data_IF_464442578464
#
_entry.id   IF_464442578464
#
_cell.length_a   1.000
_cell.length_b   1.000
_cell.length_c   1.000
_cell.angle_alpha   90.00
_cell.angle_beta   90.00
_cell.angle_gamma   90.00
#
_symmetry.space_group_name_H-M   'P 1'
#
loop_
_entity.id
_entity.type
_entity.pdbx_description
1 polymer ?
#
# COMPACT_ATOMS: atom_id res chain seq x y z
N UNK A 1 15.58 6.67 -4.93
CA UNK A 1 15.74 7.34 -4.00
C UNK A 1 14.50 6.57 -2.72
N UNK A 2 15.56 5.50 -1.69
CA UNK A 2 14.29 4.89 -0.72
C UNK A 2 13.80 6.07 0.26
N UNK A 3 12.27 6.33 0.05
CA UNK A 3 11.37 6.90 0.69
C UNK A 3 11.60 6.70 2.18
N UNK A 4 12.44 7.26 3.38
CA UNK A 4 12.39 6.94 4.61
C UNK A 4 11.22 8.07 4.99
N UNK A 5 10.85 7.37 6.11
CA UNK A 5 9.52 7.25 7.10
C UNK A 5 9.94 7.91 8.39
N UNK A 6 11.24 7.49 9.00
CA UNK A 6 11.75 8.12 10.37
C UNK A 6 12.61 8.47 10.05
N UNK A 7 13.01 9.66 11.15
CA UNK A 7 13.81 10.42 11.38
C UNK A 7 14.17 10.40 12.88
N UNK A 8 15.14 10.97 13.11
CA UNK A 8 16.03 10.52 14.77
C UNK A 8 15.42 10.85 15.71
N UNK A 9 13.98 11.81 16.40
CA UNK A 9 12.88 11.67 17.09
C UNK A 9 11.65 11.25 16.31
N UNK A 10 11.33 10.75 15.81
CA UNK A 10 10.00 10.38 14.98
C UNK A 10 9.79 8.57 15.45
N UNK A 11 8.68 8.21 15.65
CA UNK A 11 7.88 7.35 16.04
C UNK A 11 6.76 6.94 15.23
N UNK A 12 6.81 5.24 14.64
CA UNK A 12 5.53 4.82 14.30
C UNK A 12 4.38 4.62 15.38
N UNK A 13 3.33 4.94 15.20
CA UNK A 13 1.97 4.56 15.67
C UNK A 13 0.86 3.72 15.34
N UNK A 14 0.91 2.63 15.12
CA UNK A 14 -0.08 2.14 14.47
C UNK A 14 -1.21 1.71 15.05
N UNK A 15 -2.35 2.07 14.78
CA UNK A 15 -4.33 1.90 15.25
C UNK A 15 -4.39 0.87 15.01
N UNK A 16 -4.35 -0.27 15.94
CA UNK A 16 -4.72 -1.99 15.45
C UNK A 16 -6.17 -1.92 16.38
N UNK A 17 -7.45 -2.27 15.81
CA UNK A 17 -8.72 -2.49 16.61
C UNK A 17 -8.24 -3.43 17.30
N UNK A 18 -9.05 -3.55 18.43
CA UNK A 18 -9.17 -4.51 19.57
C UNK A 18 -10.71 -5.02 19.80
N UNK A 19 -11.02 -6.03 20.64
CA UNK A 19 -12.68 -6.28 20.95
C UNK A 19 -13.44 -5.36 21.57
N UNK A 20 -12.88 -4.01 22.13
CA UNK A 20 -14.00 -2.78 22.36
C UNK A 20 -13.41 -1.38 22.27
N UNK A 21 -12.25 -1.62 20.67
CA UNK A 21 -11.85 -0.47 20.50
C UNK A 21 -10.76 -0.10 19.47
N UNK A 22 -9.82 0.62 19.53
CA UNK A 22 -8.42 0.34 19.36
C UNK A 22 -8.05 0.53 20.47
N UNK A 23 -6.11 0.16 19.78
CA UNK A 23 -4.82 0.70 20.53
C UNK A 23 -4.35 1.11 20.25
N UNK A 24 -3.46 1.99 20.29
CA UNK A 24 -1.88 2.48 19.50
C UNK A 24 -0.68 1.61 19.85
N UNK A 25 -0.11 0.94 19.10
CA UNK A 25 0.75 0.11 18.72
C UNK A 25 1.98 1.12 18.17
N UNK A 26 3.41 1.04 18.74
CA UNK A 26 4.86 1.09 18.31
C UNK A 26 5.01 -0.15 18.08
N UNK A 27 5.46 -0.13 16.63
CA UNK A 27 6.32 -1.39 16.02
C UNK A 27 7.60 -1.22 16.78
N UNK A 28 8.10 -0.49 17.22
CA UNK A 28 9.36 -0.34 17.23
C UNK A 28 10.77 -0.37 16.20
N UNK A 29 10.17 0.63 15.10
CA UNK A 29 10.82 0.63 13.71
C UNK A 29 12.43 0.96 14.25
N UNK A 30 13.49 0.65 13.52
CA UNK A 30 14.70 1.19 13.31
C UNK A 30 14.77 2.74 12.80
N UNK A 31 15.38 3.53 13.31
CA UNK A 31 15.73 4.98 12.61
C UNK A 31 16.11 4.44 11.22
N UNK A 32 15.83 5.24 10.54
CA UNK A 32 15.64 5.52 8.88
C UNK A 32 14.99 4.27 8.09
N UNK A 33 13.88 3.90 8.93
CA UNK A 33 12.92 2.50 8.45
C UNK A 33 12.19 3.48 7.08
N UNK A 34 12.19 2.35 6.09
CA UNK A 34 11.65 2.88 4.79
C UNK A 34 9.70 3.07 4.97
N UNK A 35 8.85 3.94 4.21
CA UNK A 35 7.72 3.03 4.11
C UNK A 35 7.31 2.33 3.72
N UNK A 36 8.02 1.22 3.11
CA UNK A 36 7.38 -0.18 2.72
C UNK A 36 7.62 -0.86 4.22
N UNK A 37 8.91 -0.40 4.96
CA UNK A 37 8.61 -0.98 6.22
C UNK A 37 7.66 -0.66 6.79
N UNK A 38 7.04 0.30 6.98
CA UNK A 38 6.16 0.61 7.74
C UNK A 38 4.60 -0.11 7.46
N UNK A 39 4.75 -0.32 6.12
CA UNK A 39 2.96 -0.85 5.81
C UNK A 39 3.46 -2.09 5.82
N UNK A 40 4.54 -2.91 6.01
CA UNK A 40 4.64 -4.23 6.05
C UNK A 40 4.04 -4.23 7.46
N UNK A 41 4.98 -3.38 8.30
CA UNK A 41 4.51 -3.54 9.84
C UNK A 41 2.73 -3.38 10.21
N UNK A 42 2.33 -2.49 9.62
CA UNK A 42 0.95 -1.64 9.64
C UNK A 42 -0.23 -3.22 8.67
N UNK A 43 0.57 -3.90 7.67
CA UNK A 43 0.01 -5.58 7.50
C UNK A 43 0.33 -6.18 8.33
N UNK A 44 1.21 -6.11 8.98
CA UNK A 44 1.43 -7.63 9.85
C UNK A 44 0.49 -7.13 11.32
N UNK A 45 0.02 -6.35 11.75
CA UNK A 45 -0.72 -6.01 12.82
C UNK A 45 -1.84 -6.22 12.92
N UNK A 46 -2.72 -6.09 11.60
CA UNK A 46 -3.84 -5.70 11.11
C UNK A 46 -4.59 -3.94 11.21
N UNK A 47 -3.26 -3.46 11.15
CA UNK A 47 -3.84 -1.64 11.66
C UNK A 47 -4.71 -1.19 10.87
N UNK A 48 -5.50 0.04 11.38
CA UNK A 48 -6.33 0.42 10.30
C UNK A 48 -5.83 2.09 10.16
N UNK A 49 -4.83 2.32 10.43
CA UNK A 49 -4.53 3.58 10.22
C UNK A 49 -3.13 3.51 10.86
N UNK A 50 -2.29 4.60 10.49
CA UNK A 50 -0.28 4.67 10.45
C UNK A 50 -0.30 6.32 10.53
N UNK A 51 0.00 6.51 11.66
CA UNK A 51 0.75 7.72 12.31
C UNK A 51 2.48 7.94 12.70
N UNK A 52 2.53 8.90 12.44
CA UNK A 52 3.69 9.41 12.68
C UNK A 52 3.75 10.80 13.93
N UNK A 53 4.66 10.12 14.95
CA UNK A 53 4.78 10.95 16.45
C UNK A 53 6.00 11.08 16.30
N UNK A 54 6.33 12.69 16.12
CA UNK A 54 7.06 13.69 16.52
C UNK A 54 7.09 13.99 17.77
N UNK A 55 8.45 13.07 18.69
CA UNK A 55 8.59 13.27 19.90
C UNK A 55 9.10 14.83 20.67
N UNK A 56 9.83 15.56 19.54
CA UNK A 56 10.29 16.78 19.76
C UNK A 56 9.11 17.89 20.20
N UNK A 57 8.36 17.74 19.19
CA UNK A 57 7.01 18.91 19.18
C UNK A 57 5.88 18.06 19.47
N UNK A 58 6.20 17.01 19.90
CA UNK A 58 4.90 16.39 20.67
C UNK A 58 3.33 16.39 19.70
N UNK A 59 4.07 16.37 18.37
CA UNK A 59 3.18 15.77 17.42
C UNK A 59 2.72 14.90 16.62
N UNK A 60 1.32 14.54 16.36
CA UNK A 60 0.95 13.28 15.42
C UNK A 60 0.15 13.66 14.26
N UNK A 61 0.91 12.97 13.44
CA UNK A 61 0.44 13.17 12.04
C UNK A 61 -0.05 11.90 11.29
N UNK A 62 -1.19 11.97 10.68
CA UNK A 62 -2.27 10.80 10.09
C UNK A 62 -1.09 10.63 8.76
N UNK A 63 -0.48 9.70 8.51
CA UNK A 63 0.42 8.87 6.98
C UNK A 63 -0.07 8.03 6.54
N UNK A 64 -1.19 7.68 6.56
CA UNK A 64 -2.24 6.37 5.84
C UNK A 64 -1.87 6.35 4.61
N UNK A 65 -2.51 7.68 4.08
CA UNK A 65 -2.22 7.95 2.68
C UNK A 65 -0.83 8.22 1.89
N UNK A 66 -0.06 8.54 2.45
CA UNK A 66 1.60 8.92 2.29
C UNK A 66 2.62 6.95 2.46
N UNK A 67 1.97 6.30 3.09
CA UNK A 67 2.37 4.84 2.83
C UNK A 67 1.76 3.96 1.92
N UNK A 68 0.47 4.54 1.58
CA UNK A 68 -0.46 3.39 0.49
C UNK A 68 0.44 3.63 -1.04
N UNK A 69 1.26 4.00 -1.28
CA UNK A 69 1.97 3.62 -2.53
C UNK A 69 3.20 2.92 -2.34
N UNK A 70 3.51 2.83 -1.01
CA UNK A 70 4.98 1.54 -0.94
C UNK A 70 3.96 0.36 -0.47
N UNK A 71 3.14 0.01 -0.30
CA UNK A 71 2.70 -1.34 -0.26
C UNK A 71 2.67 -1.90 -1.43
N UNK A 72 3.17 -3.48 -1.02
CA UNK A 72 4.06 -4.06 -2.21
C UNK A 72 3.54 -5.27 -2.29
N UNK A 73 2.22 -5.41 -1.25
CA UNK A 73 1.05 -6.95 -1.90
C UNK A 73 -0.18 -6.76 -2.95
N UNK A 74 -0.90 -8.00 -2.78
CA UNK A 74 -2.18 -7.47 -3.79
C UNK A 74 -3.32 -6.65 -3.22
N UNK A 75 -3.06 -5.04 -3.89
CA UNK A 75 -4.48 -4.53 -3.74
C UNK A 75 -5.98 -5.07 -4.19
N UNK A 76 -5.92 -6.29 -4.65
CA UNK A 76 -7.49 -6.79 -4.58
C UNK A 76 -7.57 -7.42 -3.17
N UNK A 77 -6.55 -7.65 -2.43
CA UNK A 77 -6.89 -7.80 -0.93
C UNK A 77 -6.31 -7.28 -0.08
N UNK A 78 -6.82 -5.85 0.01
CA UNK A 78 -5.63 -4.38 0.46
C UNK A 78 -5.85 -4.98 2.09
N UNK A 79 -5.21 -4.52 2.98
CA UNK A 79 -5.17 -4.81 4.06
C UNK A 79 -5.94 -3.79 4.61
N UNK A 80 -6.65 -3.55 6.06
CA UNK A 80 -7.54 -2.77 6.51
C UNK A 80 -7.15 -1.14 6.56
N UNK A 81 -6.25 -0.94 7.09
CA UNK A 81 -5.42 0.17 6.79
C UNK A 81 -5.70 1.17 5.17
N UNK A 82 -5.64 0.67 4.62
CA UNK A 82 -5.96 0.94 2.96
C UNK A 82 -7.40 1.45 2.53
N UNK A 83 -8.06 0.93 3.13
CA UNK A 83 -9.52 1.00 3.32
C UNK A 83 -10.29 2.28 3.16
N UNK A 84 -10.52 2.62 2.09
CA UNK A 84 -11.19 3.42 1.80
C UNK A 84 -10.43 4.79 1.24
N UNK A 85 -9.25 4.32 1.14
CA UNK A 85 -7.88 5.37 0.76
C UNK A 85 -8.63 5.65 -0.76
N UNK A 86 -8.16 6.91 -1.41
CA UNK A 86 -8.56 6.95 -2.86
C UNK A 86 -7.06 6.60 -3.39
N UNK A 87 -6.07 6.65 -3.03
CA UNK A 87 -4.79 6.40 -3.89
C UNK A 87 -5.16 4.82 -4.15
N UNK A 88 -5.57 3.88 -3.06
CA UNK A 88 -5.32 2.30 -2.86
C UNK A 88 -6.54 1.58 -3.95
N UNK A 89 -7.82 3.04 -4.23
CA UNK A 89 -8.75 2.23 -5.03
C UNK A 89 -8.35 2.84 -6.29
N UNK A 90 -7.23 3.84 -6.58
CA UNK A 90 -6.83 4.23 -8.00
C UNK A 90 -5.64 3.37 -8.26
N UNK A 91 -5.19 2.90 -7.74
CA UNK A 91 -3.97 1.89 -7.88
C UNK A 91 -4.38 0.53 -8.67
N UNK A 92 -5.30 0.04 -7.86
CA UNK A 92 -5.91 -1.26 -8.18
C UNK A 92 -6.44 -1.16 -9.49
N UNK A 93 -7.48 -0.39 -9.27
CA UNK A 93 -7.95 0.54 -10.70
C UNK A 93 -7.37 0.09 -12.28
N UNK A 94 -6.04 1.06 -12.22
CA UNK A 94 -4.48 0.56 -13.52
C UNK A 94 -4.12 -0.74 -13.38
N UNK A 95 -4.17 -1.56 -12.22
CA UNK A 95 -3.32 -2.66 -11.90
C UNK A 95 -4.45 -3.22 -13.22
N UNK A 96 -5.56 -3.63 -12.91
CA UNK A 96 -6.94 -3.88 -13.53
C UNK A 96 -6.61 -3.70 -14.74
N UNK A 97 -6.37 -2.09 -15.28
CA UNK A 97 -6.95 -1.81 -16.53
C UNK A 97 -5.60 -2.39 -17.79
N UNK A 98 -4.68 -1.92 -16.68
CA UNK A 98 -2.82 -3.08 -17.73
C UNK A 98 -3.70 -4.34 -17.78
N UNK A 99 -3.72 -5.30 -16.64
CA UNK A 99 -4.15 -7.15 -16.72
C UNK A 99 -5.19 -7.05 -18.27
N UNK A 100 -6.32 -6.13 -18.43
CA UNK A 100 -7.48 -6.29 -19.23
C UNK A 100 -6.27 -5.71 -20.97
N UNK A 101 -5.07 -4.96 -20.68
CA UNK A 101 -4.37 -4.63 -21.38
C UNK A 101 -3.86 -5.64 -22.31
N UNK A 102 -3.26 -6.63 -20.93
CA UNK A 102 -2.26 -7.87 -21.32
C UNK A 102 -2.64 -8.48 -22.20
N UNK A 103 -3.80 -8.90 -21.45
CA UNK A 103 -4.77 -10.02 -21.74
C UNK A 103 -4.73 -9.80 -23.38
N UNK A 104 -5.87 -8.28 -23.78
CA UNK A 104 -6.10 -8.41 -25.49
C UNK A 104 -4.69 -8.27 -25.96
N UNK A 105 -3.71 -8.03 -25.55
CA UNK A 105 -2.65 -8.13 -26.90
C UNK A 105 -1.63 -9.98 -26.76
N UNK A 106 -2.24 -10.40 -25.50
CA UNK A 106 -2.03 -11.62 -25.99
C UNK A 106 -3.27 -12.46 -27.13
N UNK A 107 -3.96 -11.99 -26.48
CA UNK A 107 -5.50 -12.89 -27.63
C UNK A 107 -4.87 -12.04 -28.99
N UNK A 108 -4.69 -10.87 -29.24
CA UNK A 108 -4.29 -10.61 -30.35
C UNK A 108 -2.85 -11.51 -31.22
N UNK A 109 -1.92 -11.87 -30.20
CA UNK A 109 -0.99 -12.52 -30.74
C UNK A 109 -1.14 -13.58 -30.87
N UNK A 110 -2.01 -14.53 -30.39
CA UNK A 110 -2.58 -16.01 -30.61
C UNK A 110 -3.74 -16.13 -31.48
N UNK A 111 -4.43 -14.97 -32.01
CA UNK A 111 -5.07 -14.86 -33.25
C UNK A 111 -4.39 -15.40 -34.40
N UNK A 112 -4.63 -16.72 -35.40
CA UNK A 112 -4.10 -17.23 -36.17
C UNK A 112 -4.58 -16.24 -37.07
N UNK A 113 -3.53 -15.32 -37.59
CA UNK A 113 -3.36 -14.84 -39.22
C UNK A 113 -4.36 -15.36 -40.09
N UNK A 114 -5.60 -15.53 -39.96
CA UNK A 114 -6.23 -15.50 -41.49
C UNK A 114 -5.93 -14.48 -42.58
N UNK A 115 -4.88 -14.90 -43.09
CA UNK A 115 -4.47 -14.91 -44.26
C UNK A 115 -4.17 -16.49 -44.77
N UNK A 116 -5.10 -16.54 -44.37
CA UNK A 116 -5.24 -18.38 -45.51
C UNK A 116 -5.87 -18.15 -46.82
N UNK A 117 -5.43 -17.76 -48.28
CA UNK A 117 -5.95 -17.65 -49.23
C UNK A 117 -7.70 -17.49 -50.04
N UNK A 118 -7.76 -16.68 -50.33
CA UNK A 118 -9.00 -16.58 -51.49
C UNK A 118 -8.15 -16.13 -52.59
N UNK A 119 -7.96 -17.07 -53.31
CA UNK A 119 -8.24 -16.63 -54.88
C UNK A 119 -6.66 -16.07 -55.13
#
# INVERSE_FOLDING_TARGET
>A
MSNIALNTAERILLKVPTSDGYEYLDPRLIRGATYQQVADEATAYEATAIYRFDEDSLTVEDITETVVPYFSGDFSDAPAWMRGSAIAEQIAYEDHLEAKAADRHQRSLRSPSVYLGAM
#
